data_IF_493413167893
#
_entry.id   IF_493413167893
#
_cell.length_a   1.000
_cell.length_b   1.000
_cell.length_c   1.000
_cell.angle_alpha   90.00
_cell.angle_beta   90.00
_cell.angle_gamma   90.00
#
_symmetry.space_group_name_H-M   'P 1'
#
loop_
_entity.id
_entity.type
_entity.pdbx_description
1 polymer ?
#
# COMPACT_ATOMS: atom_id res chain seq x y z
N UNK A 1 -18.14 16.82 -17.92
CA UNK A 1 -16.67 17.56 -17.84
C UNK A 1 -15.67 16.23 -17.85
N UNK A 2 -14.92 16.07 -18.68
CA UNK A 2 -13.67 15.27 -18.57
C UNK A 2 -12.99 15.95 -17.63
N UNK A 3 -12.58 15.87 -16.09
CA UNK A 3 -11.29 16.52 -15.62
C UNK A 3 -9.89 15.83 -15.79
N UNK A 4 -9.24 16.09 -16.61
CA UNK A 4 -7.90 16.06 -16.65
C UNK A 4 -6.87 15.92 -15.33
N UNK A 5 -6.35 14.82 -15.28
CA UNK A 5 -5.17 14.86 -14.16
C UNK A 5 -4.19 14.65 -14.86
N UNK A 6 -2.80 15.10 -14.24
CA UNK A 6 -1.40 15.02 -14.58
C UNK A 6 -1.45 13.55 -14.31
N UNK A 7 -0.36 13.16 -15.57
CA UNK A 7 0.02 11.67 -15.27
C UNK A 7 1.16 11.27 -14.01
N UNK A 8 1.56 12.82 -13.75
CA UNK A 8 2.48 12.26 -12.46
C UNK A 8 1.28 12.12 -11.50
N UNK A 9 0.16 12.99 -11.12
CA UNK A 9 -0.82 12.64 -10.25
C UNK A 9 -1.40 11.24 -10.24
N UNK A 10 -1.48 10.88 -10.99
CA UNK A 10 -2.40 9.56 -11.57
C UNK A 10 -1.11 8.02 -11.05
N UNK A 11 -0.12 8.29 -11.38
CA UNK A 11 1.01 7.70 -10.76
C UNK A 11 1.02 7.91 -9.11
N UNK A 12 1.20 8.48 -9.12
CA UNK A 12 1.02 9.01 -7.68
C UNK A 12 -0.05 7.96 -6.68
N UNK A 13 -1.20 8.14 -6.80
CA UNK A 13 -2.48 7.45 -6.37
C UNK A 13 -2.32 6.54 -6.59
N UNK A 14 -2.39 5.44 -7.71
CA UNK A 14 -2.07 4.36 -7.93
C UNK A 14 -0.78 3.59 -7.23
N UNK A 15 0.21 4.56 -6.81
CA UNK A 15 1.31 3.77 -5.91
C UNK A 15 0.93 3.99 -4.94
N UNK A 16 0.45 5.06 -4.02
CA UNK A 16 -0.12 5.06 -2.81
C UNK A 16 -1.35 3.55 -2.32
N UNK A 17 -2.10 3.14 -3.23
CA UNK A 17 -3.21 2.37 -3.54
C UNK A 17 -1.93 0.92 -3.64
N UNK A 18 -1.25 0.36 -4.47
CA UNK A 18 -0.37 -0.33 -4.32
C UNK A 18 0.33 -0.84 -3.45
N UNK A 19 1.49 0.16 -3.28
CA UNK A 19 2.82 -0.49 -2.49
C UNK A 19 2.00 0.24 -0.86
N UNK A 20 1.22 1.43 -0.35
CA UNK A 20 0.95 1.79 0.77
C UNK A 20 -0.17 0.58 1.16
N UNK A 21 -1.04 0.21 0.35
CA UNK A 21 -2.01 -0.58 0.38
C UNK A 21 -3.58 0.13 0.58
N UNK A 22 -3.54 1.67 0.57
CA UNK A 22 -4.18 2.45 0.64
C UNK A 22 -5.95 2.13 0.01
N UNK A 23 -7.14 2.77 0.48
CA UNK A 23 -8.11 1.63 -0.32
C UNK A 23 -8.29 3.41 -1.16
N UNK A 24 -9.08 2.73 -2.40
CA UNK A 24 -9.97 3.70 -3.28
C UNK A 24 -10.51 4.29 -2.44
N UNK A 25 -11.71 4.01 -1.47
CA UNK A 25 -12.00 5.29 -1.21
C UNK A 25 -11.74 6.27 -0.51
N UNK A 26 -10.43 5.53 0.67
CA UNK A 26 -9.83 6.74 0.93
C UNK A 26 -9.35 7.60 0.30
N UNK A 27 -8.67 6.99 -0.70
CA UNK A 27 -7.77 8.33 -1.49
C UNK A 27 -9.10 9.30 -2.43
N UNK A 28 -10.22 8.43 -2.87
CA UNK A 28 -11.35 9.39 -3.19
C UNK A 28 -11.66 10.51 -2.58
N UNK A 29 -11.91 10.13 -1.18
CA UNK A 29 -12.06 11.00 -0.06
C UNK A 29 -10.80 11.84 0.07
N UNK A 30 -9.99 11.89 0.12
CA UNK A 30 -9.05 12.46 0.55
C UNK A 30 -8.40 14.04 -0.75
N UNK A 31 -8.32 13.21 -1.69
CA UNK A 31 -8.50 13.75 -3.22
C UNK A 31 -8.95 14.44 -3.81
N UNK A 32 -10.24 14.27 -3.22
CA UNK A 32 -11.31 14.80 -3.88
C UNK A 32 -11.67 14.37 -5.76
N UNK A 33 -11.39 12.96 -5.72
CA UNK A 33 -11.31 12.22 -6.92
C UNK A 33 -12.34 10.77 -7.26
N UNK A 34 -12.78 11.39 -8.46
CA UNK A 34 -13.85 9.74 -8.18
C UNK A 34 -13.55 8.67 -8.04
N UNK A 35 -14.33 7.54 -7.21
CA UNK A 35 -13.20 6.03 -7.34
C UNK A 35 -13.37 5.37 -8.54
N UNK A 36 -13.95 5.59 -9.68
CA UNK A 36 -13.72 5.28 -10.97
C UNK A 36 -13.01 5.70 -11.34
N UNK A 37 -12.69 6.70 -11.63
CA UNK A 37 -11.09 7.69 -11.98
C UNK A 37 -10.07 6.85 -11.57
N UNK A 38 -9.89 6.47 -10.43
CA UNK A 38 -8.92 5.62 -9.48
C UNK A 38 -8.55 4.38 -9.93
N UNK A 39 -9.83 3.46 -9.70
CA UNK A 39 -10.16 2.59 -10.66
C UNK A 39 -9.67 2.22 -12.02
N UNK A 40 -10.12 2.94 -12.57
CA UNK A 40 -9.49 3.45 -14.13
C UNK A 40 -8.01 3.28 -14.52
N UNK A 41 -7.40 4.57 -13.43
CA UNK A 41 -5.70 4.59 -13.14
C UNK A 41 -4.91 3.37 -12.96
N UNK A 42 -5.72 2.52 -12.03
CA UNK A 42 -4.91 1.06 -11.12
C UNK A 42 -5.42 0.40 -12.44
N UNK A 43 -6.43 0.00 -13.36
CA UNK A 43 -6.59 -0.95 -14.29
C UNK A 43 -6.09 -0.91 -15.28
N UNK A 44 -5.78 0.61 -16.27
CA UNK A 44 -4.48 1.30 -17.32
C UNK A 44 -3.02 0.84 -16.78
N UNK A 45 -2.45 1.02 -15.77
CA UNK A 45 -0.96 0.67 -15.02
C UNK A 45 -0.88 -0.74 -15.17
N UNK A 46 -2.10 -1.41 -14.31
CA UNK A 46 -1.93 -2.89 -14.94
C UNK A 46 -1.81 -3.03 -16.11
N UNK A 47 -2.69 -2.77 -17.34
CA UNK A 47 -2.23 -3.17 -18.66
C UNK A 47 -0.53 -2.68 -19.36
N UNK A 48 -0.53 -1.80 -18.85
CA UNK A 48 1.22 -1.15 -19.09
C UNK A 48 1.94 -2.19 -18.61
N UNK A 49 1.87 -2.84 -17.26
CA UNK A 49 2.54 -3.80 -16.66
C UNK A 49 2.65 -4.97 -17.60
N UNK A 50 1.70 -5.44 -18.48
CA UNK A 50 1.63 -6.62 -19.35
C UNK A 50 2.54 -6.29 -20.41
N UNK A 51 2.48 -4.91 -20.97
CA UNK A 51 3.42 -4.62 -22.09
C UNK A 51 4.60 -3.90 -22.13
N UNK A 52 5.13 -3.43 -21.07
CA UNK A 52 6.45 -2.87 -20.29
C UNK A 52 7.27 -4.04 -19.25
N UNK A 53 8.45 -4.50 -19.31
CA UNK A 53 9.39 -5.04 -18.60
C UNK A 53 9.44 -4.42 -17.44
N UNK A 54 9.74 -2.85 -17.54
CA UNK A 54 9.95 -1.64 -16.27
C UNK A 54 8.66 -1.98 -15.53
N UNK A 55 7.79 -1.68 -16.32
CA UNK A 55 6.37 -1.49 -15.88
C UNK A 55 5.85 -2.70 -14.57
N UNK A 56 6.32 -3.71 -15.25
CA UNK A 56 6.02 -5.26 -14.43
C UNK A 56 7.11 -5.07 -13.74
N UNK A 57 7.91 -4.92 -13.65
CA UNK A 57 9.22 -4.84 -12.31
C UNK A 57 9.03 -3.52 -11.08
N UNK A 58 8.06 -2.72 -11.69
CA UNK A 58 7.89 -1.76 -10.86
C UNK A 58 6.75 -2.34 -10.04
N UNK A 59 6.00 -2.77 -10.58
CA UNK A 59 4.16 -3.09 -9.97
C UNK A 59 4.96 -4.50 -8.74
N UNK A 60 5.82 -5.38 -9.32
CA UNK A 60 5.88 -6.31 -8.52
C UNK A 60 6.79 -5.72 -7.29
N UNK A 61 7.99 -5.11 -7.69
CA UNK A 61 8.56 -4.20 -6.46
C UNK A 61 7.37 -3.86 -5.10
N UNK A 62 6.39 -2.85 -5.46
CA UNK A 62 5.10 -2.31 -4.82
C UNK A 62 4.49 -3.63 -4.33
N UNK A 63 4.46 -4.38 -5.13
CA UNK A 63 3.01 -5.71 -3.92
C UNK A 63 4.63 -6.40 -3.30
N UNK A 64 5.60 -6.66 -3.66
CA UNK A 64 6.58 -7.23 -2.59
C UNK A 64 6.55 -6.25 -1.48
N UNK A 65 7.04 -4.78 -1.21
CA UNK A 65 6.78 -3.81 -0.33
C UNK A 65 5.76 -3.89 0.37
N UNK A 66 4.30 -4.03 -0.04
CA UNK A 66 3.43 -3.80 0.58
C UNK A 66 3.09 -5.77 1.65
N UNK A 67 3.89 -6.47 0.88
CA UNK A 67 3.95 -8.33 1.25
C UNK A 67 4.67 -7.95 3.02
N UNK A 68 5.86 -6.98 2.90
CA UNK A 68 6.95 -6.98 3.44
C UNK A 68 6.64 -6.26 4.61
N UNK A 69 5.94 -4.92 4.01
CA UNK A 69 5.25 -4.12 5.75
C UNK A 69 4.25 -4.47 6.12
N UNK A 70 3.48 -5.74 6.04
CA UNK A 70 2.46 -6.22 6.75
C UNK A 70 3.25 -7.25 7.53
N UNK A 71 4.26 -7.84 6.83
CA UNK A 71 5.24 -9.07 7.91
C UNK A 71 5.66 -8.43 8.94
N UNK A 72 5.97 -6.96 8.58
CA UNK A 72 7.30 -6.62 9.43
C UNK A 72 6.23 -5.81 10.69
N UNK A 73 4.99 -5.36 10.39
CA UNK A 73 3.60 -5.02 11.19
C UNK A 73 3.13 -5.78 12.64
N UNK A 74 3.47 -7.83 11.50
CA UNK A 74 3.09 -8.71 12.65
C UNK A 74 3.93 -8.96 13.73
N UNK A 75 5.19 -9.33 12.74
CA UNK A 75 6.17 -9.55 13.99
C UNK A 75 6.74 -8.62 14.78
N UNK A 76 6.49 -6.90 14.39
CA UNK A 76 6.31 -6.10 15.76
C UNK A 76 5.32 -6.34 16.95
N UNK A 77 3.89 -6.56 16.29
CA UNK A 77 3.24 -6.95 17.32
C UNK A 77 3.38 -8.03 18.09
N UNK A 78 4.26 -9.20 17.49
CA UNK A 78 4.37 -10.08 18.13
C UNK A 78 5.70 -10.30 18.92
N UNK A 79 6.64 -9.90 19.05
CA UNK A 79 7.54 -9.05 19.34
C UNK A 79 7.16 -8.41 21.00
N UNK A 80 6.24 -6.97 20.64
CA UNK A 80 5.85 -6.19 21.74
C UNK A 80 5.04 -7.10 22.62
N UNK A 81 4.42 -7.98 22.39
CA UNK A 81 3.88 -8.85 22.95
C UNK A 81 4.34 -10.03 23.94
N UNK A 82 5.58 -10.89 23.30
CA UNK A 82 6.64 -11.28 23.81
C UNK A 82 7.35 -10.19 25.00
N UNK A 83 7.47 -8.75 24.85
CA UNK A 83 8.50 -8.23 25.63
C UNK A 83 7.52 -7.92 26.45
N UNK A 84 6.58 -7.70 26.46
CA UNK A 84 4.86 -7.78 27.74
C UNK A 84 4.74 -8.64 28.30
N UNK A 85 5.55 -9.79 27.99
CA UNK A 85 5.11 -11.81 28.77
C UNK A 85 6.25 -11.17 29.77
N UNK A 86 7.64 -11.59 29.17
CA UNK A 86 8.39 -11.15 29.57
C UNK A 86 8.88 -9.83 30.80
N UNK A 87 8.29 -9.03 30.80
CA UNK A 87 8.37 -7.81 31.58
C UNK A 87 7.03 -8.20 33.02
N UNK A 88 6.17 -8.92 32.79
CA UNK A 88 5.46 -9.18 33.82
C UNK A 88 6.15 -10.54 34.14
N UNK A 89 6.47 -11.35 33.68
CA UNK A 89 6.65 -12.37 34.57
C UNK A 89 7.92 -12.45 35.42
N UNK A 90 9.31 -11.54 34.50
CA UNK A 90 10.25 -10.54 35.49
C UNK A 90 9.57 -9.89 37.01
N UNK A 91 8.52 -9.25 37.05
CA UNK A 91 8.11 -8.51 37.65
C UNK A 91 7.19 -9.89 39.22
N UNK A 92 7.23 -10.78 38.87
CA UNK A 92 6.63 -12.30 39.65
C UNK A 92 7.65 -12.76 40.54
N UNK A 93 9.03 -12.18 39.86
CA UNK A 93 10.53 -13.09 40.72
C UNK A 93 11.03 -12.83 41.97
N UNK A 94 10.82 -10.66 41.67
CA UNK A 94 10.97 -9.90 42.98
C UNK A 94 10.00 -10.66 44.13
#
# INVERSE_FOLDING_TARGET
MNKHYEPEFKKKIVHLHLEEGRTVQGLAAEYSVSKASISNWVHQFRKECQISKEAKADYDSMKENLKLKKQLAELQKENDFLKKVAAFFAKEID
#
